data_IF_353477384832
#
_entry.id   IF_353477384832
#
_cell.length_a   1.000
_cell.length_b   1.000
_cell.length_c   1.000
_cell.angle_alpha   90.00
_cell.angle_beta   90.00
_cell.angle_gamma   90.00
#
_symmetry.space_group_name_H-M   'P 1'
#
loop_
_entity.id
_entity.type
_entity.pdbx_description
1 polymer ?
#
# COMPACT_ATOMS: atom_id res chain seq x y z
N UNK A 1 -30.08 -6.63 3.40
CA UNK A 1 -29.57 -6.10 2.14
C UNK A 1 -28.94 -5.62 2.53
N UNK A 2 -27.53 -6.56 1.62
CA UNK A 2 -26.48 -5.02 1.44
C UNK A 2 -26.78 -4.20 0.78
N UNK A 3 -27.23 -2.96 0.93
CA UNK A 3 -27.18 -1.71 0.54
C UNK A 3 -26.18 -1.85 -0.74
N UNK A 4 -26.71 -1.25 -2.00
CA UNK A 4 -25.71 -1.37 -3.07
C UNK A 4 -24.61 -0.23 -2.66
N UNK A 5 -24.69 0.72 -1.75
CA UNK A 5 -24.18 2.06 -1.37
C UNK A 5 -23.18 1.45 -0.45
N UNK A 6 -23.30 0.00 0.49
CA UNK A 6 -22.53 -0.40 1.54
C UNK A 6 -21.69 -1.47 0.72
N UNK A 7 -21.99 -1.70 -1.15
CA UNK A 7 -21.27 -2.57 -1.06
C UNK A 7 -19.91 -1.57 -2.05
N UNK A 8 -20.24 -0.18 -2.77
CA UNK A 8 -19.24 0.49 -2.95
C UNK A 8 -18.73 1.07 -2.15
N UNK A 9 -19.38 1.28 -1.11
CA UNK A 9 -18.51 2.34 -0.03
C UNK A 9 -17.27 1.47 0.47
N UNK A 10 -17.88 -0.20 0.87
CA UNK A 10 -16.31 -1.68 1.07
C UNK A 10 -15.33 -0.84 -0.45
N UNK A 11 -15.82 -1.34 -1.68
CA UNK A 11 -14.68 -1.27 -2.61
C UNK A 11 -14.25 0.14 -2.75
N UNK A 12 -14.37 0.86 -2.79
CA UNK A 12 -13.94 2.63 -2.08
C UNK A 12 -13.22 2.71 -0.93
N UNK A 13 -13.04 2.02 0.09
CA UNK A 13 -12.25 2.27 0.82
C UNK A 13 -11.31 0.91 1.26
N UNK A 14 -11.58 -0.01 0.29
CA UNK A 14 -10.25 -0.68 -0.48
C UNK A 14 -9.43 -0.34 -0.94
N UNK A 15 -9.70 0.30 -2.32
CA UNK A 15 -8.92 0.93 -3.10
C UNK A 15 -8.35 1.96 -2.62
N UNK A 16 -8.92 3.31 -1.64
CA UNK A 16 -8.27 4.45 -0.94
C UNK A 16 -6.92 3.91 -0.35
N UNK A 17 -7.70 2.69 1.36
CA UNK A 17 -6.23 1.60 1.36
C UNK A 17 -5.60 1.37 0.54
N UNK A 18 -5.41 0.68 -0.31
CA UNK A 18 -4.23 0.14 -1.46
C UNK A 18 -3.54 1.37 -2.15
N UNK A 19 -4.03 2.48 -2.57
CA UNK A 19 -3.68 3.46 -2.85
C UNK A 19 -2.36 4.19 -1.98
N UNK A 20 -3.28 4.75 -0.45
CA UNK A 20 -2.81 5.04 0.49
C UNK A 20 -1.75 4.43 1.13
N UNK A 21 -1.51 3.05 0.92
CA UNK A 21 -0.22 2.24 1.53
C UNK A 21 0.84 2.18 0.25
N UNK A 22 0.16 2.13 -0.95
CA UNK A 22 1.26 1.60 -1.69
C UNK A 22 2.35 2.83 -2.13
N UNK A 23 2.39 4.20 -1.88
CA UNK A 23 3.10 5.31 -1.62
C UNK A 23 3.83 5.08 -0.55
N UNK A 24 3.98 5.01 0.72
CA UNK A 24 5.09 4.38 1.44
C UNK A 24 5.97 3.50 1.20
N UNK A 25 5.30 2.48 0.75
CA UNK A 25 5.66 1.19 0.16
C UNK A 25 6.22 1.55 -0.96
N UNK A 26 5.96 1.60 -1.96
CA UNK A 26 6.71 2.26 -3.11
C UNK A 26 8.12 3.33 -2.67
N UNK A 27 8.10 4.32 -1.67
CA UNK A 27 8.63 4.89 -1.28
C UNK A 27 9.84 4.41 -0.68
N UNK A 28 10.09 3.00 0.69
CA UNK A 28 10.43 2.23 1.40
C UNK A 28 11.18 1.02 0.27
N UNK A 29 10.48 0.80 -0.79
CA UNK A 29 11.12 -0.14 -2.04
C UNK A 29 11.85 0.63 -2.98
N UNK A 30 11.72 1.78 -3.48
CA UNK A 30 12.88 2.78 -3.61
C UNK A 30 13.81 3.21 -3.24
N UNK A 31 14.25 3.37 -2.06
CA UNK A 31 14.65 3.79 -0.91
C UNK A 31 15.85 2.67 -0.85
N UNK A 32 15.38 0.82 -0.78
CA UNK A 32 15.95 -0.31 -0.08
C UNK A 32 16.54 -0.58 -1.85
N UNK A 33 16.33 -0.37 -2.97
CA UNK A 33 16.16 -1.06 -4.19
C UNK A 33 17.15 0.15 -4.54
N UNK A 34 17.48 1.58 -4.20
CA UNK A 34 18.62 2.33 -4.50
C UNK A 34 18.06 3.13 -6.14
N UNK A 35 16.44 3.04 -5.99
CA UNK A 35 15.57 3.56 -7.15
C UNK A 35 15.58 2.36 -8.41
N UNK A 36 15.73 1.12 -8.29
CA UNK A 36 15.62 0.25 -9.05
C UNK A 36 14.10 -0.28 -9.27
N UNK A 37 13.42 -0.33 -8.05
CA UNK A 37 12.35 -1.24 -8.08
C UNK A 37 10.92 0.24 -6.96
N UNK A 38 9.52 0.19 -7.84
CA UNK A 38 8.98 -0.07 -9.04
C UNK A 38 9.81 0.23 -9.70
N UNK A 39 9.68 -0.37 -11.05
CA UNK A 39 10.55 0.19 -12.87
C UNK A 39 9.14 1.00 -13.59
N UNK A 40 8.04 0.79 -13.00
CA UNK A 40 6.59 1.52 -13.67
C UNK A 40 5.51 1.44 -13.18
N UNK A 41 4.69 2.08 -12.59
CA UNK A 41 3.44 2.11 -11.81
C UNK A 41 2.34 1.61 -13.35
N UNK A 42 2.63 1.93 -14.52
CA UNK A 42 1.68 1.83 -15.33
C UNK A 42 1.70 0.84 -16.50
N UNK A 43 2.69 -0.46 -16.03
CA UNK A 43 2.67 -1.51 -17.02
C UNK A 43 1.32 -2.28 -16.67
N UNK A 44 0.36 -2.90 -17.42
CA UNK A 44 -0.35 -3.76 -17.79
C UNK A 44 -0.01 -4.96 -16.73
N UNK A 45 0.63 -5.65 -16.25
CA UNK A 45 0.88 -6.77 -15.54
C UNK A 45 1.39 -6.24 -13.92
N UNK A 46 1.28 -4.75 -13.66
CA UNK A 46 1.52 -4.64 -12.28
C UNK A 46 0.42 -4.73 -11.07
N UNK A 47 -0.45 -5.41 -11.60
CA UNK A 47 -1.76 -5.43 -10.93
C UNK A 47 -1.06 -6.35 -9.24
N UNK A 48 -0.20 -7.28 -9.70
CA UNK A 48 0.20 -7.84 -8.44
C UNK A 48 1.48 -7.53 -8.05
N UNK A 49 2.15 -6.63 -8.65
CA UNK A 49 3.43 -5.81 -8.63
C UNK A 49 2.71 -4.19 -6.91
N UNK A 50 1.37 -3.98 -7.55
CA UNK A 50 1.04 -3.02 -6.93
C UNK A 50 0.41 -3.41 -5.82
N UNK A 51 -0.12 -4.64 -5.22
CA UNK A 51 -0.66 -5.39 -4.78
C UNK A 51 0.64 -5.27 -3.25
N UNK A 52 1.35 -6.26 -4.05
CA UNK A 52 2.96 -6.38 -3.15
C UNK A 52 3.75 -5.10 -2.62
N UNK A 53 3.76 -3.79 -3.53
CA UNK A 53 3.75 -2.67 -2.93
C UNK A 53 3.09 -2.00 -1.88
N UNK A 54 1.67 -2.24 -1.59
CA UNK A 54 0.81 -2.03 -0.51
C UNK A 54 0.87 -2.11 0.45
N UNK A 55 1.31 -4.00 0.25
CA UNK A 55 1.51 -4.74 1.79
C UNK A 55 2.97 -4.39 2.55
N UNK A 56 3.84 -4.28 1.36
CA UNK A 56 5.14 -2.83 1.91
C UNK A 56 5.01 -2.00 2.52
N UNK A 57 4.36 -1.10 2.11
CA UNK A 57 3.78 -0.01 2.61
C UNK A 57 3.05 -0.68 4.26
N UNK A 58 2.08 -1.48 4.40
CA UNK A 58 1.11 -1.83 5.03
C UNK A 58 2.01 -1.93 6.36
N UNK A 59 3.33 -3.10 6.18
CA UNK A 59 4.66 -3.77 6.80
C UNK A 59 5.24 -2.39 7.24
N UNK A 60 5.89 -1.33 6.49
CA UNK A 60 6.23 0.07 6.75
C UNK A 60 5.69 0.70 7.58
N UNK A 61 4.16 0.85 7.53
CA UNK A 61 3.51 1.80 8.79
C UNK A 61 3.64 0.89 9.72
N UNK A 62 2.98 -0.27 9.95
CA UNK A 62 3.14 -1.00 11.14
C UNK A 62 4.64 -0.91 11.94
N UNK A 63 5.60 -1.24 11.18
CA UNK A 63 6.80 -1.39 12.25
C UNK A 63 7.12 0.07 12.45
N UNK A 64 6.81 1.22 11.91
CA UNK A 64 6.86 2.40 12.42
C UNK A 64 6.13 2.57 13.70
N UNK A 65 4.53 2.18 13.65
CA UNK A 65 3.93 2.36 14.42
C UNK A 65 4.58 1.63 16.30
N UNK A 66 4.58 0.55 15.57
CA UNK A 66 5.61 -0.54 16.96
C UNK A 66 6.29 0.16 17.38
N UNK A 67 7.73 0.67 16.80
CA UNK A 67 8.91 1.25 16.78
C UNK A 67 8.47 2.70 17.80
N UNK A 68 7.44 3.16 17.51
CA UNK A 68 7.33 4.28 18.29
C UNK A 68 6.26 4.35 19.71
N UNK A 69 5.60 3.28 19.36
CA UNK A 69 4.83 2.84 20.76
C UNK A 69 5.83 2.29 21.63
N UNK A 70 6.68 1.71 21.47
CA UNK A 70 8.15 1.00 22.09
C UNK A 70 9.01 1.78 22.39
N UNK A 71 9.20 3.16 22.18
CA UNK A 71 9.62 4.60 22.32
C UNK A 71 9.30 5.31 22.98
N UNK A 72 7.90 5.31 23.65
CA UNK A 72 7.14 6.01 24.20
C UNK A 72 6.34 5.67 25.62
#
# INVERSE_FOLDING_TARGET
MESVIGVVARFAMYVLFQFVLYWPGWLVLKIVTLGRYPASPMRRDAWYEFELVAVVGMLAIVGIGITVAALT
#
